data_IF_531812438151
#
_entry.id   IF_531812438151
#
_cell.length_a   1.000
_cell.length_b   1.000
_cell.length_c   1.000
_cell.angle_alpha   90.00
_cell.angle_beta   90.00
_cell.angle_gamma   90.00
#
_symmetry.space_group_name_H-M   'P 1'
#
loop_
_entity.id
_entity.type
_entity.pdbx_description
1 polymer ?
#
# COMPACT_ATOMS: atom_id res chain seq x y z
N UNK A 1 22.93 -4.39 14.80
CA UNK A 1 22.51 -3.16 14.22
C UNK A 1 21.15 -2.62 15.39
N UNK A 2 20.88 -1.74 15.60
CA UNK A 2 20.83 -0.85 16.52
C UNK A 2 18.90 -0.74 16.10
N UNK A 3 18.89 -0.34 14.71
CA UNK A 3 17.47 0.15 13.99
C UNK A 3 17.73 -0.68 12.58
N UNK A 4 16.52 -0.71 11.84
CA UNK A 4 16.11 -1.03 10.44
C UNK A 4 15.55 -0.02 10.16
N UNK A 5 15.53 0.20 8.74
CA UNK A 5 14.59 0.90 7.78
C UNK A 5 14.10 0.30 6.78
N UNK A 6 12.96 1.00 6.62
CA UNK A 6 12.13 0.07 5.94
C UNK A 6 10.98 0.90 4.89
N UNK A 7 10.55 0.75 3.73
CA UNK A 7 8.94 1.16 3.46
C UNK A 7 8.17 0.61 4.31
N UNK A 8 7.08 1.50 4.25
CA UNK A 8 6.06 0.89 5.96
C UNK A 8 5.21 0.10 4.83
N UNK A 9 4.98 -0.14 3.79
CA UNK A 9 4.62 -0.97 2.94
C UNK A 9 5.05 -2.32 2.97
N UNK A 10 5.93 -2.27 3.26
CA UNK A 10 6.66 -3.43 3.17
C UNK A 10 7.35 -4.40 4.11
N UNK A 11 6.98 -3.77 5.27
CA UNK A 11 6.57 -4.47 6.86
C UNK A 11 5.66 -5.52 7.09
N UNK A 12 5.64 -6.26 7.64
CA UNK A 12 5.28 -7.57 7.99
C UNK A 12 3.92 -6.89 8.78
N UNK A 13 2.68 -7.29 8.54
CA UNK A 13 1.82 -6.98 9.48
C UNK A 13 1.75 -7.34 10.82
N UNK A 14 2.18 -8.08 11.60
CA UNK A 14 2.77 -8.51 12.78
C UNK A 14 4.22 -8.34 12.69
N UNK A 15 5.28 -7.98 13.60
CA UNK A 15 6.67 -8.00 13.64
C UNK A 15 6.72 -9.60 14.65
N UNK A 16 8.00 -10.05 14.43
CA UNK A 16 8.65 -11.13 15.72
C UNK A 16 8.97 -10.54 17.36
N UNK A 17 8.41 -11.62 17.98
CA UNK A 17 8.91 -11.26 19.65
C UNK A 17 10.20 -10.50 19.67
N UNK A 18 10.20 -9.33 20.47
CA UNK A 18 11.15 -8.84 20.78
C UNK A 18 11.62 -7.38 19.49
N UNK A 19 11.06 -7.30 18.14
CA UNK A 19 10.92 -6.24 17.65
C UNK A 19 9.68 -5.15 17.92
N UNK A 20 10.03 -3.93 17.33
CA UNK A 20 8.90 -2.59 17.42
C UNK A 20 8.93 -1.56 16.50
N UNK A 21 8.24 -0.93 15.88
CA UNK A 21 8.27 0.10 15.14
C UNK A 21 8.06 1.10 15.72
N UNK A 22 9.57 1.71 15.80
CA UNK A 22 9.50 3.03 16.69
C UNK A 22 8.70 4.39 16.04
N UNK A 23 9.22 4.78 14.93
CA UNK A 23 8.24 5.63 14.31
C UNK A 23 8.33 5.70 13.05
N UNK A 24 7.68 6.29 12.24
CA UNK A 24 7.24 6.86 11.09
C UNK A 24 7.48 8.11 10.56
N UNK A 25 7.65 8.19 9.37
CA UNK A 25 8.84 9.32 8.72
C UNK A 25 7.02 9.84 8.54
N UNK A 26 7.39 11.46 7.84
CA UNK A 26 6.84 12.37 7.10
C UNK A 26 5.92 11.80 5.86
N UNK A 27 5.22 11.20 5.96
CA UNK A 27 4.56 10.63 4.42
C UNK A 27 4.62 11.23 2.99
N UNK A 28 5.16 10.70 2.55
CA UNK A 28 4.85 11.49 1.04
C UNK A 28 3.54 10.77 -0.14
N UNK A 29 3.57 11.75 -1.02
CA UNK A 29 2.25 10.95 -1.55
C UNK A 29 2.27 9.73 -1.80
N UNK A 30 0.73 8.98 -1.18
CA UNK A 30 0.44 7.80 -1.07
C UNK A 30 0.41 7.16 -2.15
N UNK A 31 0.25 7.54 -3.63
CA UNK A 31 -0.65 7.89 -4.82
C UNK A 31 0.00 6.29 -5.59
N UNK A 32 -0.47 5.54 -6.31
CA UNK A 32 -0.20 4.47 -7.29
C UNK A 32 0.29 5.48 -8.52
N UNK A 33 0.82 5.11 -9.09
CA UNK A 33 1.03 6.44 -10.91
C UNK A 33 1.65 5.12 -11.96
N UNK A 34 1.10 5.39 -12.93
CA UNK A 34 1.29 5.21 -14.68
C UNK A 34 2.97 5.91 -14.88
N UNK A 35 4.14 5.11 -14.87
CA UNK A 35 5.37 5.59 -15.20
C UNK A 35 5.47 4.96 -16.54
N UNK A 36 5.47 6.52 -17.44
CA UNK A 36 6.13 5.94 -18.97
C UNK A 36 6.79 7.10 -19.68
N UNK A 37 7.46 6.73 -20.50
CA UNK A 37 7.56 7.69 -21.61
C UNK A 37 6.78 8.41 -22.25
N UNK A 38 5.47 7.30 -22.76
CA UNK A 38 4.26 8.19 -23.44
C UNK A 38 3.52 8.54 -22.28
N UNK A 39 3.09 10.35 -22.52
CA UNK A 39 2.33 11.07 -21.87
C UNK A 39 0.84 10.69 -22.37
N UNK A 40 0.50 10.34 -23.68
CA UNK A 40 -0.83 9.86 -23.63
C UNK A 40 -1.10 8.46 -23.18
N UNK A 41 -0.94 7.67 -22.20
CA UNK A 41 -1.41 6.69 -21.63
C UNK A 41 -2.65 7.39 -20.79
N UNK A 42 -3.85 6.13 -21.34
CA UNK A 42 -5.04 6.63 -20.42
C UNK A 42 -6.15 5.03 -20.43
N UNK A 43 -6.20 5.00 -19.09
CA UNK A 43 -6.18 3.75 -17.89
C UNK A 43 -8.21 3.22 -18.67
N UNK A 44 -8.58 4.90 -19.37
CA UNK A 44 -10.23 4.48 -19.26
C UNK A 44 -10.64 4.69 -21.09
N UNK A 45 -9.52 4.60 -22.00
CA UNK A 45 -9.41 4.34 -23.55
C UNK A 45 -9.23 2.73 -23.76
N UNK A 46 -10.39 2.30 -23.85
CA UNK A 46 -10.46 0.51 -23.85
C UNK A 46 -10.41 0.17 -25.04
N UNK A 47 -10.36 1.22 -26.33
CA UNK A 47 -9.98 0.89 -27.49
C UNK A 47 -8.76 0.54 -28.11
N UNK A 48 -7.81 0.74 -27.17
CA UNK A 48 -6.41 0.68 -27.21
C UNK A 48 -6.22 -0.65 -26.30
N UNK A 49 -5.28 -1.31 -26.57
CA UNK A 49 -4.30 -2.47 -25.90
C UNK A 49 -3.47 -1.60 -25.18
N UNK A 50 -3.70 -1.95 -23.61
CA UNK A 50 -2.26 -1.46 -22.82
C UNK A 50 -1.85 -2.79 -22.02
N UNK A 51 -0.86 -2.76 -21.94
CA UNK A 51 0.00 -3.81 -21.24
C UNK A 51 0.59 -2.92 -20.06
N UNK A 52 0.22 -3.07 -18.93
CA UNK A 52 1.58 -2.88 -17.51
C UNK A 52 1.97 -3.85 -17.04
N UNK A 53 3.54 -2.78 -16.72
CA UNK A 53 4.14 -3.92 -15.70
C UNK A 53 3.94 -3.62 -14.18
N UNK A 54 3.47 -4.79 -13.41
CA UNK A 54 3.51 -4.43 -11.75
C UNK A 54 3.26 -6.22 -11.34
N UNK A 55 4.42 -6.32 -10.38
CA UNK A 55 4.01 -7.72 -9.71
C UNK A 55 3.23 -7.51 -7.72
N UNK A 56 1.96 -6.66 -8.04
CA UNK A 56 1.29 -6.15 -7.13
C UNK A 56 0.38 -6.94 -6.83
N UNK A 57 -0.35 -7.52 -6.04
CA UNK A 57 -1.49 -8.16 -6.37
C UNK A 57 -2.96 -7.47 -6.42
N UNK A 58 -2.67 -6.16 -5.33
CA UNK A 58 -3.73 -5.19 -4.80
C UNK A 58 -3.71 -4.58 -6.64
N UNK A 59 -2.50 -4.30 -7.29
CA UNK A 59 -2.69 -3.71 -8.45
C UNK A 59 -3.51 -4.04 -9.65
N UNK A 60 -3.01 -5.49 -9.45
CA UNK A 60 -3.45 -5.87 -10.58
C UNK A 60 -5.16 -6.45 -10.16
N UNK A 61 -5.31 -7.08 -9.37
CA UNK A 61 -6.87 -7.35 -8.73
C UNK A 61 -7.90 -5.89 -8.98
N UNK A 62 -7.10 -4.57 -8.92
CA UNK A 62 -7.58 -3.34 -8.93
C UNK A 62 -7.62 -2.48 -10.04
N UNK A 63 -6.86 -3.33 -11.08
CA UNK A 63 -6.66 -2.97 -12.57
C UNK A 63 -8.45 -4.13 -12.88
N UNK A 64 -8.34 -5.58 -12.93
CA UNK A 64 -9.21 -6.16 -13.00
C UNK A 64 -10.96 -5.87 -12.45
N UNK A 65 -10.96 -4.84 -11.49
CA UNK A 65 -11.96 -4.50 -11.16
C UNK A 65 -12.84 -3.19 -12.24
N UNK A 66 -11.70 -1.89 -11.77
CA UNK A 66 -12.19 -0.99 -12.36
C UNK A 66 -11.77 -0.73 -14.28
N UNK A 67 -11.00 -1.47 -14.49
CA UNK A 67 -10.66 -1.52 -16.05
C UNK A 67 -9.89 -3.29 -16.36
N UNK A 68 -10.81 -3.31 -16.89
CA UNK A 68 -11.16 -5.13 -16.62
C UNK A 68 -10.18 -5.30 -18.52
N UNK A 69 -10.47 -4.34 -19.29
CA UNK A 69 -9.40 -4.70 -20.28
C UNK A 69 -7.71 -4.21 -20.44
N UNK A 70 -7.33 -3.78 -19.67
CA UNK A 70 -6.09 -3.57 -18.89
C UNK A 70 -5.19 -4.81 -19.02
N UNK A 71 -4.31 -5.10 -19.50
CA UNK A 71 -3.32 -6.63 -19.27
C UNK A 71 -2.26 -5.92 -18.49
N UNK A 72 -1.75 -7.12 -17.68
CA UNK A 72 -0.97 -6.64 -16.88
C UNK A 72 0.14 -8.04 -16.76
N UNK A 73 1.88 -7.32 -16.71
CA UNK A 73 2.84 -8.90 -16.66
C UNK A 73 3.77 -8.34 -15.81
N UNK A 74 4.13 -9.15 -15.07
CA UNK A 74 4.82 -8.98 -14.19
C UNK A 74 5.97 -8.82 -14.25
N UNK A 75 6.43 -7.58 -13.36
CA UNK A 75 8.13 -6.98 -13.44
C UNK A 75 8.71 -6.73 -11.99
N UNK A 76 9.91 -7.17 -11.89
CA UNK A 76 10.66 -7.07 -10.99
C UNK A 76 12.11 -6.57 -11.05
N UNK A 77 12.41 -6.80 -9.54
CA UNK A 77 14.02 -5.80 -9.81
C UNK A 77 13.84 -4.35 -8.92
N UNK A 78 14.80 -3.54 -8.75
CA UNK A 78 14.62 -2.31 -8.59
C UNK A 78 14.41 -1.68 -9.32
N UNK A 79 13.53 -0.05 -9.03
CA UNK A 79 12.86 0.84 -10.18
C UNK A 79 13.99 0.85 -11.63
N UNK A 80 15.22 0.83 -11.73
CA UNK A 80 16.07 1.06 -12.81
C UNK A 80 16.05 -0.47 -13.78
N UNK A 81 15.94 -1.01 -13.39
CA UNK A 81 16.17 -2.36 -13.89
C UNK A 81 14.31 -2.72 -14.36
N UNK A 82 13.73 -2.13 -13.36
CA UNK A 82 11.74 -2.21 -14.35
C UNK A 82 11.61 -1.51 -15.13
N UNK A 83 12.29 -0.16 -15.12
CA UNK A 83 12.24 1.29 -16.68
C UNK A 83 13.08 -0.02 -17.29
N UNK A 84 14.16 -0.03 -17.49
CA UNK A 84 15.14 -0.85 -18.19
C UNK A 84 13.54 -2.09 -18.91
N UNK A 85 13.54 -2.81 -18.43
CA UNK A 85 12.38 -3.86 -19.02
C UNK A 85 11.38 -3.29 -19.64
N UNK A 86 10.96 -2.30 -19.34
CA UNK A 86 10.25 -1.20 -20.05
C UNK A 86 10.17 -0.85 -21.28
N UNK A 87 11.49 -0.41 -21.35
CA UNK A 87 11.92 0.01 -22.54
C UNK A 87 12.39 -1.08 -23.56
N UNK A 88 12.55 -2.16 -23.07
CA UNK A 88 12.95 -3.70 -23.89
C UNK A 88 12.02 -4.14 -24.12
N UNK A 89 10.32 -3.19 -23.99
CA UNK A 89 9.54 -3.72 -24.35
C UNK A 89 8.60 -4.85 -23.82
N UNK A 90 8.76 -4.92 -22.63
CA UNK A 90 8.02 -6.18 -21.61
C UNK A 90 6.70 -5.72 -21.42
N UNK A 91 6.54 -4.23 -21.38
CA UNK A 91 5.20 -3.25 -21.24
C UNK A 91 5.40 -2.30 -21.83
N UNK A 92 4.10 -1.49 -21.74
CA UNK A 92 4.06 -0.11 -22.22
C UNK A 92 4.37 1.02 -21.68
N UNK A 93 3.39 0.61 -20.08
CA UNK A 93 3.91 1.38 -19.17
C UNK A 93 4.17 0.88 -18.00
N UNK A 94 4.51 0.99 -16.62
CA UNK A 94 4.34 0.59 -14.88
C UNK A 94 3.71 1.52 -14.10
N UNK A 95 3.39 0.33 -13.32
CA UNK A 95 2.17 1.08 -12.27
C UNK A 95 2.97 0.38 -10.45
N UNK A 96 3.27 1.97 -10.62
CA UNK A 96 4.48 2.57 -9.11
C UNK A 96 4.08 2.68 -8.48
N UNK A 97 4.54 2.90 -6.81
CA UNK A 97 3.93 4.00 -5.98
C UNK A 97 5.08 5.44 -6.20
N UNK A 98 4.14 6.44 -6.21
CA UNK A 98 4.74 7.25 -6.35
C UNK A 98 5.93 8.18 -5.45
N UNK A 99 5.64 7.41 -4.48
CA UNK A 99 6.77 7.93 -3.75
C UNK A 99 8.32 7.39 -4.14
N UNK A 100 8.40 6.06 -4.36
CA UNK A 100 9.76 5.43 -4.93
C UNK A 100 9.88 5.80 -6.36
N UNK A 101 8.73 6.48 -6.93
CA UNK A 101 9.59 7.47 -7.95
C UNK A 101 10.14 8.74 -7.93
N UNK A 102 9.35 9.32 -7.20
CA UNK A 102 9.77 10.77 -6.69
C UNK A 102 11.17 11.01 -6.27
N UNK A 103 11.33 10.11 -5.18
CA UNK A 103 12.73 9.84 -4.20
C UNK A 103 13.67 9.68 -5.58
N UNK A 104 13.34 9.05 -6.42
CA UNK A 104 14.54 8.60 -7.29
C UNK A 104 14.67 9.39 -8.17
N UNK A 105 14.20 10.57 -8.37
CA UNK A 105 14.21 11.50 -9.66
C UNK A 105 13.50 11.36 -10.86
N UNK A 106 12.67 10.36 -10.90
CA UNK A 106 11.85 10.19 -12.27
C UNK A 106 10.55 10.77 -12.81
N UNK A 107 10.36 11.95 -11.72
CA UNK A 107 9.02 12.51 -11.58
C UNK A 107 8.23 12.83 -13.21
N UNK A 108 9.19 13.38 -14.22
CA UNK A 108 9.16 13.57 -14.99
C UNK A 108 8.61 12.87 -15.95
N UNK A 109 8.94 11.41 -15.80
CA UNK A 109 8.06 10.01 -16.59
C UNK A 109 6.63 9.92 -16.22
N UNK A 110 6.16 10.51 -14.80
CA UNK A 110 5.15 10.10 -14.14
C UNK A 110 3.82 10.22 -15.74
N UNK A 111 3.41 9.68 -16.06
CA UNK A 111 2.31 9.96 -17.27
C UNK A 111 0.66 10.13 -16.71
N UNK A 112 0.57 9.56 -15.39
CA UNK A 112 -0.93 9.87 -14.06
C UNK A 112 -0.74 9.42 -13.35
N UNK A 113 -1.76 10.56 -12.08
CA UNK A 113 -1.42 9.98 -10.67
C UNK A 113 -2.97 9.13 -10.96
N UNK A 114 -3.10 8.02 -10.45
CA UNK A 114 -4.23 7.42 -10.25
C UNK A 114 -5.37 7.77 -9.09
N UNK A 115 -6.45 7.93 -8.59
CA UNK A 115 -6.97 8.93 -7.85
C UNK A 115 -7.19 7.75 -7.01
N UNK A 116 -7.15 8.42 -5.49
CA UNK A 116 -7.35 7.23 -4.24
C UNK A 116 -8.34 6.71 -3.99
N UNK A 117 -9.96 6.99 -4.93
CA UNK A 117 -10.51 6.62 -4.77
C UNK A 117 -10.95 5.11 -5.57
N UNK A 118 -10.27 4.82 -6.70
CA UNK A 118 -9.94 4.02 -7.43
C UNK A 118 -8.95 2.94 -6.79
N UNK A 119 -7.95 3.58 -6.71
CA UNK A 119 -6.22 2.87 -6.32
C UNK A 119 -5.80 3.20 -4.97
N UNK A 120 -6.72 2.96 -3.73
CA UNK A 120 -6.28 3.18 -2.79
C UNK A 120 -5.06 2.72 -2.25
N UNK A 121 -4.06 2.99 -1.38
CA UNK A 121 -2.94 2.11 -1.92
C UNK A 121 -3.10 1.02 -0.92
N UNK A 122 -1.58 0.31 -0.66
CA UNK A 122 -1.67 -0.13 0.28
C UNK A 122 -1.01 0.70 1.51
N UNK A 123 -0.79 0.14 2.86
CA UNK A 123 -1.06 0.06 3.81
C UNK A 123 0.61 0.25 3.90
N UNK A 124 0.44 1.69 4.52
CA UNK A 124 1.87 2.41 4.60
C UNK A 124 2.50 3.02 3.87
N UNK A 125 1.88 2.87 2.82
CA UNK A 125 2.67 3.16 1.16
C UNK A 125 3.12 5.19 1.52
N UNK A 126 4.22 5.29 1.21
CA UNK A 126 4.79 6.77 0.98
C UNK A 126 5.25 7.01 2.05
N UNK A 127 5.59 6.47 2.99
CA UNK A 127 6.12 6.63 4.82
C UNK A 127 7.12 5.27 4.25
N UNK A 128 8.47 5.86 5.41
CA UNK A 128 9.44 5.18 6.02
C UNK A 128 8.82 4.87 7.27
N UNK A 129 9.24 3.04 7.48
CA UNK A 129 9.16 3.06 9.15
C UNK A 129 10.29 2.86 9.56
N UNK A 130 10.85 2.77 10.82
CA UNK A 130 11.79 2.69 11.68
C UNK A 130 11.77 1.43 12.82
N UNK A 131 12.08 0.31 12.37
CA UNK A 131 11.90 -0.45 13.58
C UNK A 131 13.23 -0.48 14.55
N UNK A 132 13.28 -1.17 15.40
CA UNK A 132 14.50 -1.47 16.60
C UNK A 132 13.90 -2.76 17.15
N UNK A 133 14.96 -3.01 18.15
CA UNK A 133 14.45 -4.14 18.71
C UNK A 133 13.67 -3.76 20.40
N UNK A 134 12.90 -4.07 21.00
CA UNK A 134 12.52 -3.98 22.30
C UNK A 134 12.95 -3.57 23.65
N UNK A 135 14.58 -3.70 23.23
CA UNK A 135 15.61 -3.66 24.74
C UNK A 135 16.52 -2.89 23.65
N UNK A 136 16.28 -1.91 22.80
CA UNK A 136 17.34 -1.41 22.40
C UNK A 136 17.52 0.01 23.83
N UNK A 137 18.34 0.59 24.24
CA UNK A 137 18.96 1.87 25.31
C UNK A 137 17.13 2.68 25.01
N UNK A 138 16.76 3.39 26.12
CA UNK A 138 15.50 4.19 26.07
C UNK A 138 15.78 5.50 25.73
N UNK A 139 17.14 5.85 26.36
CA UNK A 139 17.80 7.15 25.59
C UNK A 139 17.99 7.38 24.81
N UNK A 140 18.75 6.30 23.68
CA UNK A 140 18.46 6.50 22.23
C UNK A 140 17.07 6.02 22.02
N UNK A 141 16.41 5.23 22.22
CA UNK A 141 14.97 4.94 21.62
C UNK A 141 14.52 6.05 21.50
N UNK A 142 14.50 6.84 22.83
CA UNK A 142 14.04 8.79 22.40
C UNK A 142 13.72 9.80 21.65
N UNK A 143 15.70 9.50 21.66
CA UNK A 143 16.33 10.32 20.94
C UNK A 143 16.05 9.99 19.20
N UNK A 144 15.55 9.08 18.60
CA UNK A 144 15.50 8.05 17.31
C UNK A 144 13.71 8.53 17.09
N UNK A 145 12.59 8.30 17.97
CA UNK A 145 11.29 8.84 17.71
C UNK A 145 11.40 10.34 17.50
N UNK A 146 12.33 10.94 18.62
CA UNK A 146 12.06 12.78 18.41
C UNK A 146 12.56 13.14 17.56
N UNK A 147 13.93 12.64 16.87
CA UNK A 147 14.02 13.13 15.53
C UNK A 147 13.35 12.37 14.06
N UNK A 148 13.29 11.04 14.11
CA UNK A 148 12.42 10.50 12.57
C UNK A 148 10.94 10.68 12.82
N UNK A 149 10.50 10.44 13.96
CA UNK A 149 8.73 10.35 13.79
C UNK A 149 7.90 11.78 13.43
N UNK A 150 7.11 11.41 12.47
CA UNK A 150 6.16 12.17 12.00
C UNK A 150 4.43 11.92 12.73
N UNK A 151 4.61 12.73 13.71
CA UNK A 151 3.24 12.31 14.41
C UNK A 151 2.11 12.40 13.54
N UNK A 152 1.42 12.61 13.08
CA UNK A 152 0.24 12.99 12.33
C UNK A 152 0.44 11.50 11.26
N UNK A 153 1.92 11.52 11.03
CA UNK A 153 1.73 9.79 10.02
C UNK A 153 1.67 8.98 10.59
N UNK A 154 2.42 9.06 12.13
CA UNK A 154 2.37 7.81 12.85
C UNK A 154 1.16 7.65 13.50
N UNK A 155 -0.10 8.41 13.40
CA UNK A 155 -1.66 7.81 13.92
C UNK A 155 -2.08 7.35 12.77
N UNK A 156 -2.10 7.72 11.57
CA UNK A 156 -2.39 7.18 10.21
C UNK A 156 -1.99 5.94 10.12
N UNK A 157 -1.04 5.95 10.28
CA UNK A 157 -0.26 4.46 9.72
C UNK A 157 -0.71 3.43 11.09
N UNK A 158 -0.51 3.87 12.23
CA UNK A 158 -1.07 2.86 13.52
C UNK A 158 -2.77 2.66 12.79
N UNK A 159 -3.39 3.11 12.61
CA UNK A 159 -4.51 3.12 12.41
C UNK A 159 -4.75 1.52 10.73
N UNK A 160 -3.81 2.05 10.16
CA UNK A 160 -3.97 1.47 8.87
C UNK A 160 -3.34 -0.15 9.29
N UNK A 161 -2.36 -0.28 9.50
CA UNK A 161 -1.38 -1.17 10.14
C UNK A 161 -2.36 -1.67 11.00
N UNK A 162 -3.10 -1.91 11.98
CA UNK A 162 -4.20 -2.16 12.88
C UNK A 162 -5.04 -3.26 12.18
N UNK A 163 -5.99 -2.39 10.91
CA UNK A 163 -6.34 -3.08 9.64
C UNK A 163 -5.68 -4.12 9.11
N UNK A 164 -4.81 -4.07 8.22
CA UNK A 164 -3.82 -5.04 8.17
C UNK A 164 -3.33 -6.19 8.47
N UNK A 165 -3.29 -5.76 10.28
CA UNK A 165 -2.82 -6.70 11.08
C UNK A 165 -3.98 -7.88 11.41
N UNK A 166 -5.13 -7.17 11.43
CA UNK A 166 -6.71 -8.29 11.63
C UNK A 166 -7.02 -9.61 10.14
N UNK A 167 -6.49 -8.65 8.98
CA UNK A 167 -6.61 -9.29 7.46
C UNK A 167 -5.66 -10.42 7.36
N UNK A 168 -4.47 -10.55 8.24
CA UNK A 168 -2.90 -11.39 8.39
C UNK A 168 -2.72 -11.09 7.08
N UNK A 169 -2.74 -9.82 6.56
CA UNK A 169 -2.32 -9.65 5.18
C UNK A 169 -1.22 -9.24 4.61
N UNK A 170 -1.40 -10.18 3.60
CA UNK A 170 0.60 -10.37 3.05
C UNK A 170 1.24 -9.46 1.92
N UNK A 171 1.92 -9.19 1.86
CA UNK A 171 2.23 -8.61 -0.15
C UNK A 171 1.19 -9.63 -1.15
N UNK A 172 0.99 -10.71 -0.75
CA UNK A 172 -0.13 -11.45 -1.63
C UNK A 172 -1.42 -11.07 -1.96
N UNK A 173 -1.71 -10.61 -0.48
CA UNK A 173 -3.46 -10.16 -0.61
C UNK A 173 -3.27 -8.84 -1.11
N UNK A 174 -4.82 -8.61 -2.08
CA UNK A 174 -5.35 -7.43 -2.57
C UNK A 174 -5.93 -6.42 -1.85
N UNK A 175 -4.99 -5.96 -0.27
CA UNK A 175 -5.58 -5.45 1.20
C UNK A 175 -5.31 -4.24 0.68
N UNK A 176 -6.13 -2.83 0.77
CA UNK A 176 -5.85 -1.88 0.70
C UNK A 176 -5.77 -0.85 1.92
N UNK A 177 -5.47 0.35 2.35
CA UNK A 177 -6.02 1.32 3.33
C UNK A 177 -5.70 2.65 3.21
N UNK A 178 -6.09 3.75 3.43
CA UNK A 178 -5.41 5.03 3.48
C UNK A 178 -6.07 6.09 4.98
N UNK A 179 -5.58 5.91 5.92
CA UNK A 179 -6.14 7.18 7.02
C UNK A 179 -5.62 9.12 6.28
N UNK A 180 -6.80 9.42 6.35
CA UNK A 180 -6.57 10.86 5.80
C UNK A 180 -7.04 11.29 7.67
N UNK A 181 -6.61 12.45 7.57
CA UNK A 181 -7.93 13.37 8.42
C UNK A 181 -9.76 13.55 8.66
N UNK A 182 -9.95 13.31 9.05
CA UNK A 182 -11.79 13.13 9.47
C UNK A 182 -12.19 14.46 10.30
N UNK A 183 -13.54 14.49 10.57
CA UNK A 183 -14.30 15.49 11.24
C UNK A 183 -13.75 15.16 13.05
N UNK A 184 -13.64 13.81 12.91
CA UNK A 184 -13.73 13.59 14.78
C UNK A 184 -12.68 12.62 14.90
N UNK A 185 -11.15 13.34 13.82
CA UNK A 185 -9.78 12.93 14.07
C UNK A 185 -9.44 12.07 12.72
N UNK A 186 -9.63 10.63 13.37
CA UNK A 186 -9.29 10.13 11.90
C UNK A 186 -10.63 9.75 10.73
N UNK A 187 -10.11 9.56 9.71
CA UNK A 187 -11.16 9.00 8.65
C UNK A 187 -10.52 7.55 7.93
N UNK A 188 -10.65 6.77 8.24
CA UNK A 188 -9.77 5.72 7.06
C UNK A 188 -10.86 4.38 6.46
N UNK A 189 -10.10 4.56 5.32
CA UNK A 189 -10.75 4.27 4.29
C UNK A 189 -10.04 2.59 4.26
N UNK A 190 -10.59 1.57 3.50
CA UNK A 190 -10.07 0.44 3.35
C UNK A 190 -10.69 -0.78 2.85
N UNK A 191 -9.86 -2.13 2.52
CA UNK A 191 -11.11 -3.15 1.68
C UNK A 191 -9.75 -4.07 1.07
N UNK A 192 -10.69 -5.18 0.90
CA UNK A 192 -10.11 -6.32 0.10
C UNK A 192 -10.43 -6.25 -1.32
N UNK A 193 -9.76 -7.15 -2.53
CA UNK A 193 -10.34 -7.48 -3.39
C UNK A 193 -9.97 -9.05 -3.85
N UNK A 194 -10.88 -9.48 -4.69
CA UNK A 194 -10.92 -10.70 -5.29
C UNK A 194 -9.79 -10.71 -6.06
N UNK A 195 -8.80 -11.66 -6.54
CA UNK A 195 -7.49 -11.89 -7.37
C UNK A 195 -7.94 -11.64 -8.78
N UNK A 196 -9.40 -11.89 -9.30
CA UNK A 196 -10.14 -11.81 -10.58
C UNK A 196 -10.95 -10.90 -10.78
N UNK A 197 -10.38 -9.38 -9.37
CA UNK A 197 -11.00 -8.31 -9.75
C UNK A 197 -12.65 -8.16 -9.62
N UNK A 198 -13.49 -9.40 -9.24
CA UNK A 198 -14.92 -9.04 -9.54
C UNK A 198 -15.85 -9.11 -8.23
N UNK A 199 -14.99 -9.57 -7.17
CA UNK A 199 -15.64 -9.17 -5.60
C UNK A 199 -14.80 -7.78 -4.90
N UNK A 200 -15.10 -6.70 -5.09
CA UNK A 200 -14.61 -5.74 -3.89
C UNK A 200 -15.37 -5.20 -2.63
N UNK A 201 -14.70 -5.47 -1.39
CA UNK A 201 -15.55 -5.34 -0.26
C UNK A 201 -14.62 -3.79 0.15
N UNK A 202 -15.31 -2.71 0.43
CA UNK A 202 -14.92 -0.89 1.12
C UNK A 202 -15.69 -0.80 1.92
N UNK A 203 -15.13 -0.04 2.62
CA UNK A 203 -15.69 0.57 3.75
C UNK A 203 -14.72 1.99 4.54
N UNK A 204 -15.56 2.88 4.31
CA UNK A 204 -15.05 3.77 5.18
C UNK A 204 -15.50 3.96 7.19
N UNK A 205 -15.15 4.49 7.69
CA UNK A 205 -15.28 4.39 9.41
C UNK A 205 -14.34 5.71 9.71
N UNK A 206 -15.08 6.72 10.88
CA UNK A 206 -14.27 7.84 11.60
C UNK A 206 -14.01 7.38 12.63
N UNK A 207 -13.41 7.87 13.67
CA UNK A 207 -13.05 7.71 15.15
C UNK A 207 -11.55 8.86 15.69
N UNK A 208 -11.79 8.82 16.80
CA UNK A 208 -10.67 9.26 17.69
C UNK A 208 -9.21 9.07 17.22
N UNK A 209 -8.15 10.45 16.87
CA UNK A 209 -7.05 10.21 16.81
C UNK A 209 -6.03 9.71 17.83
N UNK A 210 -6.71 9.66 19.22
CA UNK A 210 -6.62 9.16 20.26
C UNK A 210 -6.43 7.73 20.18
N UNK A 211 -7.16 7.01 19.54
CA UNK A 211 -7.13 4.96 18.99
C UNK A 211 -7.02 4.74 17.57
N UNK A 212 -6.25 5.02 16.98
CA UNK A 212 -6.30 4.84 15.91
C UNK A 212 -5.70 3.38 15.73
N UNK A 213 -5.81 2.46 16.52
CA UNK A 213 -5.79 0.62 16.59
C UNK A 213 -7.10 0.52 15.94
N UNK A 214 -7.78 0.56 17.36
CA UNK A 214 -9.37 0.50 17.13
C UNK A 214 -9.80 0.48 16.60
N UNK A 215 -10.02 2.08 15.18
CA UNK A 215 -10.47 2.28 14.06
C UNK A 215 -9.80 1.32 13.48
N UNK A 216 -8.79 0.73 13.05
CA UNK A 216 -8.32 -0.03 12.71
C UNK A 216 -9.11 -1.59 12.23
N UNK A 217 -9.02 -1.79 13.69
CA UNK A 217 -9.69 -2.87 13.59
C UNK A 217 -11.08 -3.24 13.55
N UNK A 218 -12.01 -2.04 13.76
CA UNK A 218 -13.08 -1.95 13.46
C UNK A 218 -13.53 -1.43 11.69
N UNK A 219 -12.73 -1.31 10.92
CA UNK A 219 -12.43 -1.33 9.89
C UNK A 219 -12.71 -2.66 9.43
N UNK A 220 -11.86 -3.63 9.67
CA UNK A 220 -11.23 -5.00 9.99
C UNK A 220 -12.63 -6.01 10.08
N UNK A 221 -13.20 -5.60 10.87
CA UNK A 221 -14.49 -6.20 11.09
C UNK A 221 -15.77 -5.81 10.04
N UNK A 222 -16.19 -4.71 10.09
CA UNK A 222 -16.75 -4.31 8.89
C UNK A 222 -16.40 -5.11 7.38
N UNK A 223 -15.03 -5.24 7.40
CA UNK A 223 -14.96 -5.63 5.92
C UNK A 223 -15.42 -7.35 6.03
N UNK A 224 -14.81 -8.17 7.20
CA UNK A 224 -15.45 -9.36 7.39
C UNK A 224 -17.11 -9.67 7.42
N UNK A 225 -17.63 -8.89 8.23
CA UNK A 225 -18.97 -9.54 8.27
C UNK A 225 -19.46 -8.98 7.09
N UNK A 226 -18.74 -8.05 6.06
CA UNK A 226 -19.51 -8.40 4.42
C UNK A 226 -18.89 -9.41 3.62
N UNK A 227 -18.54 -10.07 3.69
CA UNK A 227 -17.41 -10.96 2.86
C UNK A 227 -16.17 -11.39 2.99
N UNK A 228 -15.66 -10.89 3.49
CA UNK A 228 -14.37 -10.37 3.48
C UNK A 228 -13.50 -11.64 3.67
N UNK A 229 -13.55 -12.06 5.04
CA UNK A 229 -12.87 -14.02 5.37
C UNK A 229 -12.66 -14.42 4.27
N UNK A 230 -13.94 -14.81 3.13
CA UNK A 230 -14.54 -15.87 2.22
C UNK A 230 -13.34 -15.34 1.14
N UNK A 231 -13.06 -14.28 1.35
CA UNK A 231 -12.39 -13.68 0.09
C UNK A 231 -10.49 -14.26 0.56
N UNK A 232 -10.73 -13.38 1.25
CA UNK A 232 -9.07 -14.22 1.94
C UNK A 232 -8.79 -15.61 2.41
N UNK A 233 -9.53 -16.12 2.83
CA UNK A 233 -9.41 -17.83 2.72
C UNK A 233 -9.29 -18.60 1.44
N UNK A 234 -9.94 -18.21 0.18
CA UNK A 234 -9.78 -18.68 -1.37
C UNK A 234 -8.32 -18.11 -1.63
N UNK A 235 -7.46 -16.83 -1.34
CA UNK A 235 -7.18 -16.34 -1.72
C UNK A 235 -5.72 -17.37 -0.88
N UNK A 236 -5.76 -17.29 0.23
CA UNK A 236 -4.75 -18.55 1.49
C UNK A 236 -4.54 -19.32 0.64
N UNK A 237 -5.96 -20.26 0.15
CA UNK A 237 -6.00 -21.27 -0.55
C UNK A 237 -5.45 -22.04 -1.28
N UNK A 238 -5.61 -20.57 -2.51
CA UNK A 238 -4.76 -20.56 -3.92
C UNK A 238 -2.73 -20.74 -3.48
N UNK A 239 -2.69 -19.85 -2.93
CA UNK A 239 -0.89 -19.74 -2.21
C UNK A 239 -0.33 -21.35 -1.91
N UNK A 240 -1.28 -22.07 -1.42
CA UNK A 240 -0.38 -22.93 -0.45
C UNK A 240 -1.14 -23.99 -1.90
N UNK A 241 -1.18 -23.95 -2.67
CA UNK A 241 -1.03 -25.18 -3.60
C UNK A 241 0.05 -24.55 -4.84
#
# INVERSE_FOLDING_TARGET
IDIAVHSAKDMQSSLPDGFEIIAFTERELPHDVILSHKKTIDLEDSSKPLLLGTSSTRRVATLKHFYPHVETVEVRGNLQTRIRKMEEGLCDALLLAYAGVHRMGYDEMIAENLSLDKFIPAVGQGSVAIEASTNLDPFLKEKIIATCDHPETSQKLRAERAYLRVLEGGCSIPVFALAAKGNNGLKLKGGIVSLDGQKRIFFEVEGAVTDPEGLGEQLAEKVFQAGGKEILEKIKSNLNQ
#
